data_IF_424993249900
#
_entry.id   IF_424993249900
#
_cell.length_a   1.000
_cell.length_b   1.000
_cell.length_c   1.000
_cell.angle_alpha   90.00
_cell.angle_beta   90.00
_cell.angle_gamma   90.00
#
_symmetry.space_group_name_H-M   'P 1'
#
loop_
_entity.id
_entity.type
_entity.pdbx_description
1 polymer ?
#
# COMPACT_ATOMS: atom_id res chain seq x y z
N UNK A 1 -4.71 -25.12 -6.94
CA UNK A 1 -4.56 -25.25 -5.21
C UNK A 1 -5.12 -24.02 -4.59
N UNK A 2 -5.85 -24.07 -3.79
CA UNK A 2 -7.24 -22.75 -3.32
C UNK A 2 -6.52 -22.31 -2.10
N UNK A 3 -5.81 -21.26 -1.56
CA UNK A 3 -5.74 -20.55 -0.67
C UNK A 3 -6.62 -19.92 -0.18
N UNK A 4 -7.40 -20.91 0.90
CA UNK A 4 -8.09 -20.03 1.66
C UNK A 4 -7.80 -19.07 3.04
N UNK A 5 -7.79 -17.91 2.82
CA UNK A 5 -6.94 -17.10 3.29
C UNK A 5 -7.82 -16.82 4.65
N UNK A 6 -7.43 -17.00 5.78
CA UNK A 6 -8.02 -17.14 7.13
C UNK A 6 -9.12 -15.50 7.12
N UNK A 7 -10.54 -16.07 7.55
CA UNK A 7 -11.55 -15.18 7.51
C UNK A 7 -11.53 -14.04 8.33
N UNK A 8 -10.46 -13.98 9.15
CA UNK A 8 -10.19 -12.39 9.74
C UNK A 8 -9.91 -11.41 9.32
N UNK A 9 -8.92 -11.41 8.37
CA UNK A 9 -7.90 -10.37 8.07
C UNK A 9 -8.38 -9.17 6.95
N UNK A 10 -9.71 -9.52 6.15
CA UNK A 10 -10.16 -8.45 6.14
C UNK A 10 -11.67 -8.52 5.27
N UNK A 11 -12.33 -8.72 6.40
CA UNK A 11 -14.24 -9.11 6.13
C UNK A 11 -14.23 -7.47 5.75
N UNK A 12 -14.91 -7.02 5.09
CA UNK A 12 -15.93 -5.95 4.96
C UNK A 12 -17.13 -5.64 6.11
N UNK A 13 -16.45 -4.92 6.93
CA UNK A 13 -17.56 -4.52 8.13
C UNK A 13 -19.13 -4.88 8.02
N UNK A 14 -19.65 -6.70 8.02
CA UNK A 14 -21.02 -6.44 8.22
C UNK A 14 -21.81 -5.44 9.19
N UNK A 15 -21.31 -5.21 9.91
CA UNK A 15 -22.36 -4.54 10.45
C UNK A 15 -21.56 -2.88 11.40
N UNK A 16 -21.54 -2.05 10.20
CA UNK A 16 -20.57 -0.83 10.22
C UNK A 16 -19.57 -0.30 11.12
N UNK A 17 -18.77 -1.43 11.43
CA UNK A 17 -17.49 -1.76 12.82
C UNK A 17 -16.38 -0.78 12.01
N UNK A 18 -15.50 0.27 12.78
CA UNK A 18 -14.31 0.95 11.75
C UNK A 18 -12.93 -0.20 11.93
N UNK A 19 -12.29 0.61 11.39
CA UNK A 19 -10.60 -0.15 11.48
C UNK A 19 -10.52 -0.39 12.59
N UNK A 20 -9.91 -1.08 12.99
CA UNK A 20 -10.09 -1.88 14.24
C UNK A 20 -8.19 -0.79 14.97
N UNK A 21 -7.47 -0.71 14.43
CA UNK A 21 -5.88 -0.64 13.90
C UNK A 21 -5.50 1.04 13.83
N UNK A 22 -6.10 1.50 12.78
CA UNK A 22 -5.56 2.69 12.22
C UNK A 22 -6.35 3.45 13.20
N UNK A 23 -5.24 4.77 13.97
CA UNK A 23 -5.86 5.78 14.51
C UNK A 23 -6.78 6.13 14.21
N UNK A 24 -8.21 6.69 15.13
CA UNK A 24 -9.51 7.66 14.85
C UNK A 24 -8.73 9.08 14.33
N UNK A 25 -8.05 9.84 14.91
CA UNK A 25 -7.76 10.97 14.68
C UNK A 25 -6.29 11.07 14.90
N UNK A 26 -5.22 10.29 14.15
CA UNK A 26 -3.66 10.47 13.83
C UNK A 26 -3.61 12.26 14.14
N UNK A 27 -2.46 12.51 15.05
CA UNK A 27 -2.09 13.71 15.00
C UNK A 27 -0.80 14.02 13.91
N UNK A 28 -0.49 13.00 13.58
CA UNK A 28 1.18 13.69 12.16
C UNK A 28 0.76 12.11 11.23
N UNK A 29 0.54 12.10 9.75
CA UNK A 29 1.43 11.48 9.06
C UNK A 29 1.82 10.25 9.57
N UNK A 30 2.96 10.81 10.49
CA UNK A 30 4.16 9.26 10.78
C UNK A 30 3.28 8.14 11.88
N UNK A 31 2.48 8.82 12.47
CA UNK A 31 1.37 7.91 13.53
C UNK A 31 0.24 7.40 12.72
N UNK A 32 0.05 7.73 11.61
CA UNK A 32 -0.77 7.22 10.75
C UNK A 32 -0.15 5.88 9.87
N UNK A 33 1.67 6.41 9.47
CA UNK A 33 2.14 5.17 8.28
C UNK A 33 2.76 4.12 9.61
N UNK A 34 3.00 4.65 10.68
CA UNK A 34 3.69 3.55 11.62
C UNK A 34 2.51 2.42 11.90
N UNK A 35 1.18 2.90 12.09
CA UNK A 35 0.04 1.90 12.19
C UNK A 35 -0.53 1.09 10.92
N UNK A 36 -0.22 2.00 10.05
CA UNK A 36 -0.43 1.47 8.58
C UNK A 36 0.92 -0.09 8.21
N UNK A 37 2.20 0.39 8.39
CA UNK A 37 3.01 -0.20 8.38
C UNK A 37 3.22 -1.66 9.16
N UNK A 38 2.40 -1.29 10.66
CA UNK A 38 2.49 -2.75 11.72
C UNK A 38 1.42 -3.43 11.25
N UNK A 39 0.09 -2.89 10.92
CA UNK A 39 -1.00 -3.43 10.47
C UNK A 39 -0.71 -4.52 9.16
N UNK A 40 0.54 -4.03 8.25
CA UNK A 40 0.70 -4.85 6.95
C UNK A 40 1.93 -5.72 7.21
N UNK A 41 2.81 -5.50 8.28
CA UNK A 41 3.64 -6.71 8.69
C UNK A 41 3.24 -8.19 9.35
N UNK A 42 1.79 -7.50 10.12
CA UNK A 42 0.93 -8.04 10.64
C UNK A 42 0.13 -9.23 9.26
N UNK A 43 -0.15 -8.62 8.57
CA UNK A 43 -0.95 -9.15 7.56
C UNK A 43 0.23 -10.62 6.70
N UNK A 44 1.75 -9.69 6.19
CA UNK A 44 2.20 -10.50 5.55
C UNK A 44 2.58 -11.94 6.48
N UNK A 45 2.53 -11.57 7.82
CA UNK A 45 2.61 -12.77 8.54
C UNK A 45 1.82 -13.67 8.80
N UNK A 46 0.60 -12.95 9.03
CA UNK A 46 -0.26 -14.15 8.55
C UNK A 46 -0.81 -14.98 7.48
N UNK A 47 -0.11 -14.55 6.48
CA UNK A 47 0.02 -15.53 4.88
C UNK A 47 0.95 -16.21 5.15
N UNK A 48 1.71 -16.73 5.93
CA UNK A 48 2.19 -17.53 6.29
C UNK A 48 4.30 -17.88 5.56
N UNK A 49 5.00 -18.21 6.09
CA UNK A 49 6.40 -18.21 5.47
C UNK A 49 6.20 -18.48 3.54
N UNK A 50 6.97 -17.71 3.17
CA UNK A 50 7.19 -17.84 1.80
C UNK A 50 7.27 -19.41 1.09
N UNK A 51 6.77 -20.36 0.14
CA UNK A 51 7.16 -21.47 0.26
C UNK A 51 8.34 -21.68 -1.16
N UNK A 52 9.36 -20.89 -1.18
CA UNK A 52 10.23 -21.29 -2.54
C UNK A 52 11.38 -20.01 -1.60
N UNK A 53 12.87 -20.74 -1.36
CA UNK A 53 14.31 -20.36 -1.49
C UNK A 53 14.24 -19.22 -1.67
N UNK A 54 14.83 -17.61 -1.18
CA UNK A 54 15.38 -16.30 -1.22
C UNK A 54 14.07 -15.81 -1.63
N UNK A 55 12.59 -16.47 -1.54
CA UNK A 55 11.26 -15.59 -1.65
C UNK A 55 11.14 -14.83 0.09
N UNK A 56 11.05 -13.18 -0.07
CA UNK A 56 10.61 -13.12 1.04
C UNK A 56 9.78 -11.49 0.63
N UNK A 57 9.33 -11.37 1.70
CA UNK A 57 8.10 -9.67 1.94
C UNK A 57 8.70 -8.93 2.87
N UNK A 58 8.54 -7.85 3.07
CA UNK A 58 8.89 -6.72 4.07
C UNK A 58 8.48 -5.72 3.86
N UNK A 59 8.04 -4.85 4.58
CA UNK A 59 7.50 -3.43 5.07
C UNK A 59 8.46 -2.04 5.53
N UNK A 60 8.93 -2.03 4.50
CA UNK A 60 9.63 -0.58 4.80
C UNK A 60 8.82 0.74 4.47
N UNK A 61 9.20 1.70 5.92
CA UNK A 61 8.69 3.14 5.89
C UNK A 61 9.80 3.91 5.12
N UNK A 62 9.41 3.90 3.89
CA UNK A 62 9.61 5.06 2.82
C UNK A 62 9.89 6.61 2.38
N UNK A 63 8.49 6.93 3.39
CA UNK A 63 9.17 8.21 3.73
C UNK A 63 9.92 8.57 4.60
N UNK A 64 10.70 7.77 5.53
CA UNK A 64 11.68 7.77 6.45
C UNK A 64 13.47 6.95 5.66
N UNK A 65 12.78 6.22 4.50
CA UNK A 65 14.09 5.98 3.50
C UNK A 65 14.00 6.56 2.52
N UNK A 66 13.40 7.83 1.89
CA UNK A 66 13.95 8.46 1.41
C UNK A 66 14.08 8.31 -0.38
N UNK A 67 13.39 7.85 -0.96
CA UNK A 67 13.40 6.75 -2.35
C UNK A 67 13.54 8.00 -3.23
N UNK A 68 14.03 9.48 -3.25
CA UNK A 68 14.04 10.25 -3.99
C UNK A 68 14.56 9.40 -5.37
N UNK A 69 13.94 9.21 -6.55
CA UNK A 69 13.90 9.88 -7.74
C UNK A 69 14.51 10.74 -7.89
N UNK A 70 16.16 11.12 -8.56
CA UNK A 70 16.86 12.21 -8.57
C UNK A 70 15.61 13.45 -9.06
N UNK A 71 14.92 13.62 -9.82
CA UNK A 71 14.27 14.03 -10.92
C UNK A 71 12.70 13.92 -10.43
N UNK A 72 12.46 13.66 -9.23
CA UNK A 72 10.94 13.41 -8.42
C UNK A 72 10.81 12.86 -7.34
N UNK A 73 11.49 14.28 -6.71
CA UNK A 73 11.76 13.98 -5.25
C UNK A 73 10.33 13.63 -4.35
N UNK A 74 9.60 14.01 -5.09
CA UNK A 74 7.68 14.45 -4.43
C UNK A 74 6.87 13.07 -5.10
N UNK A 75 7.39 11.88 -5.53
CA UNK A 75 6.86 10.87 -6.25
C UNK A 75 7.49 9.51 -5.47
N UNK A 76 7.13 9.58 -4.44
CA UNK A 76 8.30 8.67 -3.78
C UNK A 76 6.63 8.14 -3.03
N UNK A 77 6.68 6.65 -2.98
CA UNK A 77 5.60 6.13 -1.80
C UNK A 77 6.01 6.08 -0.61
N UNK A 78 5.27 6.85 0.62
CA UNK A 78 5.08 6.93 2.08
C UNK A 78 5.44 5.46 2.59
N UNK A 79 5.13 4.15 2.00
CA UNK A 79 5.05 2.80 2.45
C UNK A 79 5.39 2.08 1.23
N UNK A 80 6.34 1.21 1.47
CA UNK A 80 6.79 -0.45 0.45
C UNK A 80 7.03 -1.18 0.77
N UNK A 81 6.12 -1.92 0.37
CA UNK A 81 6.27 -3.92 0.31
C UNK A 81 7.51 -3.96 -0.23
N UNK A 82 8.65 -3.96 0.00
CA UNK A 82 9.71 -4.58 -0.43
C UNK A 82 9.81 -5.98 -0.31
N UNK A 83 10.01 -7.14 -1.67
CA UNK A 83 9.95 -8.36 -1.42
C UNK A 83 11.57 -9.12 -2.80
N UNK A 84 11.41 -10.22 -2.64
CA UNK A 84 12.70 -10.68 -3.17
C UNK A 84 11.97 -12.10 -3.94
N UNK A 85 13.05 -12.66 -4.57
CA UNK A 85 12.87 -13.91 -5.62
C UNK A 85 13.09 -13.74 -7.02
N UNK A 86 12.90 -14.95 -7.39
CA UNK A 86 13.20 -14.85 -9.16
C UNK A 86 12.47 -13.97 -9.75
N UNK A 87 11.07 -13.52 -9.64
CA UNK A 87 10.27 -12.00 -10.40
C UNK A 87 11.18 -10.16 -9.56
N UNK A 88 12.28 -10.61 -8.76
CA UNK A 88 12.78 -9.47 -8.50
C UNK A 88 14.00 -9.02 -8.63
N UNK A 89 14.72 -7.74 -9.08
CA UNK A 89 16.28 -7.48 -9.31
C UNK A 89 16.93 -7.28 -8.12
N UNK A 90 17.80 -8.07 -7.60
CA UNK A 90 18.42 -7.84 -6.98
C UNK A 90 19.41 -6.66 -7.36
N UNK A 91 19.08 -5.03 -7.49
CA UNK A 91 19.60 -3.76 -7.74
C UNK A 91 21.53 -3.68 -7.50
N UNK A 92 22.14 -3.86 -8.04
CA UNK A 92 23.27 -3.74 -7.44
C UNK A 92 23.44 -2.12 -6.76
N UNK A 93 22.89 -1.55 -7.23
CA UNK A 93 22.73 -0.13 -6.73
C UNK A 93 21.54 0.22 -5.84
N UNK A 94 21.19 -1.14 -5.11
CA UNK A 94 21.06 -1.43 -3.90
C UNK A 94 21.20 -0.16 -3.04
N UNK A 95 22.50 -0.15 -2.79
CA UNK A 95 23.73 0.98 -2.20
C UNK A 95 22.89 2.59 -1.97
N UNK A 96 22.60 2.88 -3.09
CA UNK A 96 22.13 3.75 -3.18
C UNK A 96 20.94 4.56 -2.46
N UNK A 97 20.35 3.62 -2.37
CA UNK A 97 18.72 3.35 -1.65
C UNK A 97 19.03 2.96 -0.61
N UNK A 98 18.57 4.25 0.60
CA UNK A 98 18.03 4.03 2.26
C UNK A 98 17.18 2.38 2.17
N UNK A 99 17.89 1.69 3.42
CA UNK A 99 16.97 0.42 3.27
C UNK A 99 17.01 -0.65 2.32
N UNK A 100 17.74 -0.13 1.31
CA UNK A 100 17.78 -1.19 0.26
C UNK A 100 16.54 -1.31 -0.50
N UNK A 101 15.46 -0.16 -0.78
CA UNK A 101 14.24 -0.22 -1.27
C UNK A 101 14.64 0.07 -2.95
N UNK A 102 13.90 -0.27 -3.54
CA UNK A 102 13.70 0.50 -5.19
C UNK A 102 12.85 -0.35 -6.15
N UNK A 103 12.71 0.46 -7.23
CA UNK A 103 11.49 0.26 -8.32
C UNK A 103 11.86 -1.53 -8.87
N UNK A 104 13.20 -2.11 -8.18
CA UNK A 104 13.62 -3.57 -8.85
C UNK A 104 13.22 -4.57 -7.81
N UNK A 105 12.71 -4.00 -6.55
CA UNK A 105 12.25 -4.62 -5.14
C UNK A 105 11.32 -5.12 -5.04
N UNK A 106 10.68 -3.25 -5.29
CA UNK A 106 9.26 -3.04 -4.71
C UNK A 106 8.16 -3.32 -5.28
N UNK A 107 7.45 -4.16 -4.65
CA UNK A 107 6.01 -5.07 -4.32
C UNK A 107 4.60 -4.20 -4.81
N UNK A 108 4.41 -3.74 -4.23
CA UNK A 108 3.34 -2.31 -3.88
C UNK A 108 4.12 -1.20 -3.20
N UNK A 109 3.56 -0.68 -4.09
CA UNK A 109 3.78 0.94 -3.56
C UNK A 109 2.70 1.25 -2.63
N UNK A 110 2.48 1.89 -1.11
CA UNK A 110 1.42 2.37 -0.92
C UNK A 110 1.69 3.91 -0.12
N UNK A 111 0.63 4.35 -0.47
CA UNK A 111 0.60 5.91 -0.01
C UNK A 111 0.06 6.01 1.58
N UNK A 112 0.39 6.96 2.26
CA UNK A 112 -0.08 7.88 3.45
C UNK A 112 -0.62 8.90 3.69
N UNK A 113 -1.63 9.36 3.47
CA UNK A 113 -1.73 10.61 3.81
C UNK A 113 -2.81 10.84 4.76
N UNK A 114 -2.99 12.34 5.49
CA UNK A 114 -4.02 12.45 6.35
C UNK A 114 -5.19 13.06 5.33
N UNK A 115 -6.79 12.85 5.79
CA UNK A 115 -7.85 13.10 4.88
C UNK A 115 -7.90 14.50 4.79
N UNK A 116 -7.65 14.99 3.61
CA UNK A 116 -7.42 16.10 2.41
C UNK A 116 -8.80 15.61 1.46
N UNK A 117 -9.16 17.03 0.55
CA UNK A 117 -10.04 16.65 -0.30
C UNK A 117 -9.06 16.56 -1.62
N UNK A 118 -8.43 15.39 -1.42
CA UNK A 118 -6.86 14.58 -2.35
C UNK A 118 -8.13 14.51 -3.83
N UNK A 119 -7.45 14.50 -4.97
CA UNK A 119 -8.59 14.19 -6.21
C UNK A 119 -8.20 13.21 -6.61
N UNK A 120 -9.04 12.07 -7.16
CA UNK A 120 -8.61 10.96 -7.75
C UNK A 120 -7.72 11.03 -8.99
N UNK A 121 -8.25 12.55 -9.50
CA UNK A 121 -6.71 12.37 -10.80
C UNK A 121 -5.83 12.03 -10.55
N UNK A 122 -5.22 12.59 -9.17
CA UNK A 122 -3.80 12.67 -8.63
C UNK A 122 -3.00 11.33 -8.12
N UNK A 123 -4.37 10.79 -7.30
CA UNK A 123 -3.99 9.24 -6.73
C UNK A 123 -3.72 8.17 -8.06
N UNK A 124 -4.55 8.59 -9.13
CA UNK A 124 -4.47 7.41 -10.32
C UNK A 124 -2.90 7.58 -10.95
N UNK A 125 -2.73 9.24 -11.32
CA UNK A 125 -1.36 9.89 -11.95
C UNK A 125 -0.11 9.62 -11.27
N UNK A 126 -0.03 9.23 -9.94
CA UNK A 126 0.67 8.65 -8.70
C UNK A 126 1.18 7.34 -8.69
N UNK A 127 -0.55 6.60 -8.99
CA UNK A 127 -0.52 4.97 -9.52
C UNK A 127 0.34 5.13 -10.56
N UNK A 128 -0.11 5.74 -11.44
CA UNK A 128 0.52 5.43 -13.02
C UNK A 128 1.93 5.55 -13.03
N UNK A 129 2.99 6.45 -12.18
CA UNK A 129 4.11 6.95 -12.69
C UNK A 129 4.57 5.59 -11.22
N UNK A 130 4.16 5.40 -10.16
CA UNK A 130 5.37 4.20 -9.61
C UNK A 130 5.30 3.08 -10.77
N UNK A 131 3.94 2.80 -11.38
CA UNK A 131 3.43 1.44 -11.89
C UNK A 131 4.80 1.31 -13.47
N UNK A 132 4.87 2.53 -14.17
CA UNK A 132 5.74 3.05 -15.08
C UNK A 132 7.35 2.84 -14.75
N UNK A 133 7.76 3.00 -13.70
CA UNK A 133 9.29 2.95 -12.66
C UNK A 133 8.98 1.56 -12.08
N UNK A 134 8.33 0.28 -12.23
CA UNK A 134 8.19 -0.96 -11.78
C UNK A 134 8.57 -1.45 -13.21
N UNK A 135 7.79 -0.85 -13.92
CA UNK A 135 7.57 -2.04 -14.99
C UNK A 135 9.04 -1.73 -16.11
N UNK A 136 9.55 -0.59 -15.71
CA UNK A 136 11.32 -0.62 -16.58
C UNK A 136 11.68 -1.99 -16.04
N UNK A 137 12.16 -2.41 -14.39
CA UNK A 137 12.83 -2.62 -13.90
C UNK A 137 12.68 -4.36 -13.54
N UNK A 138 10.73 -4.08 -13.49
CA UNK A 138 10.30 -5.49 -13.34
C UNK A 138 9.43 -5.74 -14.60
N UNK A 139 9.63 -6.20 -15.59
CA UNK A 139 8.97 -6.56 -17.05
C UNK A 139 8.43 -7.19 -17.16
N UNK A 140 8.75 -8.63 -16.23
CA UNK A 140 7.69 -9.73 -16.27
C UNK A 140 6.65 -9.94 -15.13
N UNK A 141 6.18 -8.01 -14.54
CA UNK A 141 4.71 -7.81 -14.01
C UNK A 141 3.59 -7.50 -15.17
N UNK A 142 2.76 -8.27 -14.62
CA UNK A 142 1.66 -7.93 -15.93
C UNK A 142 0.29 -6.90 -14.81
N UNK A 143 0.15 -6.73 -13.90
CA UNK A 143 0.05 -5.84 -13.18
C UNK A 143 0.69 -5.08 -12.03
N UNK A 144 0.10 -4.32 -11.46
CA UNK A 144 0.34 -3.73 -9.92
C UNK A 144 -0.72 -2.61 -9.24
N UNK A 145 -0.44 -3.16 -8.00
CA UNK A 145 -0.93 -2.51 -6.54
C UNK A 145 -0.82 -1.33 -5.98
N UNK A 146 -1.51 -0.69 -6.56
CA UNK A 146 -1.19 1.07 -5.45
C UNK A 146 -2.03 0.99 -4.75
N UNK A 147 -1.58 1.57 -2.94
CA UNK A 147 -2.80 1.50 -2.37
C UNK A 147 -2.81 2.59 -1.68
N UNK A 148 -3.57 3.52 -1.48
CA UNK A 148 -3.66 4.87 -0.80
C UNK A 148 -4.76 4.68 0.39
N UNK A 149 -4.10 5.35 1.14
CA UNK A 149 -4.95 4.98 3.09
C UNK A 149 -4.74 6.39 3.97
N UNK A 150 -6.14 7.01 3.57
CA UNK A 150 -6.12 7.51 5.08
C UNK A 150 -6.53 7.19 5.98
N UNK A 151 -6.98 8.29 7.62
CA UNK A 151 -7.54 7.55 8.83
C UNK A 151 -9.15 7.31 8.52
N UNK A 152 -9.95 7.82 6.89
CA UNK A 152 -11.42 6.86 7.22
C UNK A 152 -11.55 5.93 5.84
N UNK A 153 -10.85 6.73 4.50
CA UNK A 153 -10.76 5.69 3.58
C UNK A 153 -9.55 4.94 2.93
N UNK A 154 -9.83 3.91 2.30
CA UNK A 154 -8.52 3.25 1.50
C UNK A 154 -9.30 3.07 0.09
N UNK A 155 -8.43 3.59 -0.91
CA UNK A 155 -8.17 3.06 -2.03
C UNK A 155 -7.55 2.26 -2.65
N UNK A 156 -7.70 1.42 -3.33
CA UNK A 156 -6.75 0.26 -4.12
C UNK A 156 -7.03 1.03 -5.54
N UNK A 157 -5.21 1.04 -6.38
CA UNK A 157 -5.57 0.99 -7.62
C UNK A 157 -4.64 0.11 -8.45
N UNK A 158 -5.00 -0.73 -9.34
CA UNK A 158 -4.32 -1.53 -9.95
C UNK A 158 -4.26 -1.07 -11.69
N UNK A 159 -2.85 -0.64 -11.78
CA UNK A 159 -2.77 -0.38 -13.29
C UNK A 159 -1.94 -2.07 -14.18
N UNK A 160 -2.74 -2.36 -14.77
CA UNK A 160 -2.48 -3.01 -16.36
C UNK A 160 -0.95 -2.74 -17.23
N UNK A 161 -0.48 -4.09 -17.52
CA UNK A 161 0.42 -3.93 -18.21
C UNK A 161 0.21 -3.72 -19.73
N UNK A 162 0.83 -2.65 -20.67
CA UNK A 162 0.52 -2.52 -21.98
C UNK A 162 -0.95 -1.53 -22.74
N UNK A 163 -1.76 -1.16 -21.79
CA UNK A 163 -3.05 -0.05 -21.97
C UNK A 163 -2.95 0.83 -20.71
N UNK A 164 -1.93 1.16 -19.78
CA UNK A 164 -2.11 2.27 -18.67
C UNK A 164 -3.66 2.15 -18.47
N UNK A 165 -4.31 1.35 -19.07
CA UNK A 165 -6.07 1.05 -17.71
C UNK A 165 -5.74 0.67 -16.74
N UNK A 166 -6.82 1.53 -16.00
CA UNK A 166 -6.52 1.38 -14.11
C UNK A 166 -7.76 0.86 -13.70
N UNK A 167 -8.04 -0.10 -12.49
CA UNK A 167 -9.25 -0.22 -12.16
C UNK A 167 -8.82 0.05 -10.39
N UNK A 168 -10.15 1.38 -10.36
CA UNK A 168 -10.13 2.41 -9.22
C UNK A 168 -10.89 1.21 -8.40
N UNK A 169 -11.05 0.87 -6.29
CA UNK A 169 -11.96 0.58 -6.18
C UNK A 169 -11.75 1.29 -4.66
N UNK A 170 -12.56 1.91 -3.98
CA UNK A 170 -12.36 2.54 -2.82
C UNK A 170 -13.32 1.91 -1.61
N UNK A 171 -13.02 2.30 -0.65
CA UNK A 171 -13.56 1.63 1.05
C UNK A 171 -14.02 2.98 1.46
N UNK A 172 -14.62 3.25 2.07
CA UNK A 172 -14.90 4.53 2.99
C UNK A 172 -15.18 3.74 3.99
N UNK A 173 -14.96 4.18 5.08
CA UNK A 173 -15.60 3.73 6.61
C UNK A 173 -16.86 4.78 6.81
N UNK A 174 -18.31 3.84 6.94
CA UNK A 174 -19.37 4.25 7.01
C UNK A 174 -19.64 4.71 7.97
N UNK A 175 -19.66 6.32 8.77
CA UNK A 175 -19.84 6.67 10.47
C UNK A 175 -21.04 6.39 10.69
N UNK A 176 -20.59 5.25 11.94
CA UNK A 176 -21.85 5.05 12.71
C UNK A 176 -23.07 5.21 12.62
N UNK A 177 -24.10 5.25 12.47
CA UNK A 177 -25.66 6.09 12.80
C UNK A 177 -25.88 6.05 13.82
N UNK A 178 -25.70 7.78 14.47
CA UNK A 178 -26.11 7.84 16.34
C UNK A 178 -27.72 7.64 15.94
N UNK A 179 -28.00 6.59 16.43
CA UNK A 179 -29.61 6.41 16.59
C UNK A 179 -29.46 7.40 18.27
N UNK A 180 -30.29 8.79 17.39
CA UNK A 180 -30.72 9.61 18.74
C UNK A 180 -31.59 8.97 19.71
N UNK A 181 -31.50 8.83 20.84
CA UNK A 181 -32.79 8.50 21.48
C UNK A 181 -33.61 9.55 21.73
N UNK A 182 -33.95 10.06 20.90
CA UNK A 182 -35.77 10.63 21.16
C UNK A 182 -36.65 9.33 21.76
N UNK A 183 -36.67 9.42 22.85
CA UNK A 183 -38.00 8.66 23.11
C UNK A 183 -38.53 9.91 24.25
N UNK A 184 -39.66 9.71 24.48
CA UNK A 184 -40.77 11.26 25.25
C UNK A 184 -41.13 10.45 26.29
#
# INVERSE_FOLDING_TARGET
>A
MTLLLPPTLLQKPRDGRRWTELPIHPTSKGELSESVCSLIRRIIAGLGEPTGDGVARDVVDSHAANLKHPKYKDLCPGISIRATGPSFGRSEAINEYIDGVGYANLASPIDVNLEQPSNEKDQVAQAAFYSKQIYTEQPNRNFIRSLFVTEKNLRLIQTVAGSMSHRSSTFTETPARSFGSSLV
#
